data_IF_181460535833
#
_entry.id   IF_181460535833
#
_cell.length_a   1.000
_cell.length_b   1.000
_cell.length_c   1.000
_cell.angle_alpha   90.00
_cell.angle_beta   90.00
_cell.angle_gamma   90.00
#
_symmetry.space_group_name_H-M   'P 1'
#
loop_
_entity.id
_entity.type
_entity.pdbx_description
1 polymer ?
#
# COMPACT_ATOMS: atom_id res chain seq x y z
N UNK A 1 -15.44 38.00 -21.93
CA UNK A 1 -15.46 37.34 -23.16
C UNK A 1 -13.92 37.46 -22.81
N UNK A 2 -14.24 35.51 -22.98
CA UNK A 2 -13.48 34.44 -22.74
C UNK A 2 -11.66 34.21 -22.63
N UNK A 3 -11.05 34.23 -21.64
CA UNK A 3 -9.87 33.83 -22.10
C UNK A 3 -9.67 32.32 -21.46
N UNK A 4 -8.66 31.69 -22.27
CA UNK A 4 -8.75 30.74 -22.84
C UNK A 4 -8.07 30.03 -21.42
N UNK A 5 -8.22 28.42 -21.45
CA UNK A 5 -7.87 27.20 -20.76
C UNK A 5 -8.42 26.11 -21.65
N UNK A 6 -8.00 25.52 -22.88
CA UNK A 6 -8.19 23.99 -22.92
C UNK A 6 -6.29 23.54 -22.40
N UNK A 7 -6.17 22.48 -21.82
CA UNK A 7 -6.34 21.65 -22.27
C UNK A 7 -6.23 20.48 -21.32
N UNK A 8 -7.42 19.81 -21.18
CA UNK A 8 -7.12 18.36 -20.40
C UNK A 8 -7.77 17.05 -21.51
N UNK A 9 -6.66 17.32 -22.24
CA UNK A 9 -6.24 15.76 -23.28
C UNK A 9 -4.65 15.38 -23.69
N UNK A 10 -4.28 14.70 -22.46
CA UNK A 10 -3.68 14.16 -22.53
C UNK A 10 -4.05 12.60 -21.46
N UNK A 11 -3.51 11.66 -21.76
CA UNK A 11 -4.63 10.19 -21.60
C UNK A 11 -5.62 10.04 -20.71
N UNK A 12 -6.52 9.88 -21.64
CA UNK A 12 -8.00 9.30 -21.47
C UNK A 12 -7.52 8.05 -21.38
N UNK A 13 -7.41 7.39 -19.89
CA UNK A 13 -7.25 6.10 -19.72
C UNK A 13 -8.63 5.38 -20.21
N UNK A 14 -8.35 4.80 -21.08
CA UNK A 14 -10.11 3.63 -21.70
C UNK A 14 -10.00 2.96 -20.12
N UNK A 15 -11.31 2.85 -19.59
CA UNK A 15 -12.03 1.37 -18.63
C UNK A 15 -11.13 0.18 -18.67
N UNK A 16 -10.60 -0.02 -20.03
CA UNK A 16 -9.62 -0.98 -19.40
C UNK A 16 -8.30 -0.95 -19.07
N UNK A 17 -7.63 0.36 -19.16
CA UNK A 17 -6.38 0.46 -18.72
C UNK A 17 -6.78 0.85 -17.30
N UNK A 18 -7.87 1.59 -16.67
CA UNK A 18 -7.99 1.99 -15.41
C UNK A 18 -8.07 0.17 -14.35
N UNK A 19 -9.08 -0.48 -15.16
CA UNK A 19 -9.36 -1.99 -14.42
C UNK A 19 -7.69 -2.60 -14.47
N UNK A 20 -6.91 -2.62 -15.78
CA UNK A 20 -5.73 -3.28 -14.97
C UNK A 20 -5.21 -2.72 -13.68
N UNK A 21 -5.23 -0.91 -13.73
CA UNK A 21 -4.12 -0.41 -12.82
C UNK A 21 -4.97 -0.74 -11.45
N UNK A 22 -6.10 -0.57 -11.45
CA UNK A 22 -6.32 -1.52 -9.97
C UNK A 22 -6.25 -2.72 -9.90
N UNK A 23 -6.77 -3.78 -10.59
CA UNK A 23 -5.64 -5.02 -10.92
C UNK A 23 -4.43 -5.17 -10.35
N UNK A 24 -3.51 -4.45 -10.88
CA UNK A 24 -2.03 -4.27 -10.09
C UNK A 24 -2.13 -3.69 -8.64
N UNK A 25 -2.81 -2.98 -7.96
CA UNK A 25 -3.41 -2.48 -6.57
C UNK A 25 -3.64 -3.58 -6.34
N UNK A 26 -4.97 -3.93 -6.15
CA UNK A 26 -5.02 -4.88 -5.39
C UNK A 26 -4.32 -6.66 -5.18
N UNK A 27 -3.50 -6.76 -6.29
CA UNK A 27 -2.68 -7.99 -6.58
C UNK A 27 -0.80 -7.10 -5.12
N UNK A 28 -0.84 -6.05 -5.58
CA UNK A 28 0.14 -5.10 -4.74
C UNK A 28 0.03 -5.42 -3.33
N UNK A 29 -1.59 -4.80 -2.75
CA UNK A 29 -2.18 -4.93 -1.71
C UNK A 29 -2.27 -6.02 -0.86
N UNK A 30 -2.73 -6.97 -2.06
CA UNK A 30 -2.60 -8.92 -1.15
C UNK A 30 -1.28 -9.52 -0.75
N UNK A 31 -0.44 -9.23 -1.86
CA UNK A 31 1.02 -9.49 -1.29
C UNK A 31 1.31 -8.81 -0.24
N UNK A 32 1.80 -7.57 0.04
CA UNK A 32 2.02 -6.93 1.19
C UNK A 32 1.20 -7.04 2.30
N UNK A 33 -0.21 -7.53 2.47
CA UNK A 33 -0.79 -7.93 3.17
C UNK A 33 -0.24 -9.27 3.89
N UNK A 34 -0.02 -10.27 3.04
CA UNK A 34 0.79 -11.38 3.72
C UNK A 34 2.59 -11.30 3.73
N UNK A 35 3.31 -10.12 3.18
CA UNK A 35 4.39 -10.25 3.75
C UNK A 35 4.41 -9.39 5.35
N UNK A 36 3.36 -8.53 5.58
CA UNK A 36 3.07 -7.57 7.17
C UNK A 36 2.89 -8.99 7.93
N UNK A 37 1.93 -10.10 7.72
CA UNK A 37 1.63 -11.19 8.61
C UNK A 37 3.18 -12.03 8.62
N UNK A 38 3.79 -11.84 7.66
CA UNK A 38 4.99 -12.82 7.87
C UNK A 38 6.14 -11.99 8.44
N UNK A 39 5.97 -10.75 8.65
CA UNK A 39 6.64 -9.77 9.41
C UNK A 39 6.79 -10.03 10.68
N UNK A 40 5.21 -10.19 11.32
CA UNK A 40 4.72 -10.13 12.85
C UNK A 40 5.09 -11.24 12.99
N UNK A 41 4.96 -12.36 12.29
CA UNK A 41 5.52 -13.56 12.57
C UNK A 41 7.28 -13.40 12.60
N UNK A 42 7.58 -13.22 12.03
CA UNK A 42 9.12 -13.03 12.05
C UNK A 42 9.80 -12.07 13.03
N UNK A 43 9.27 -11.10 13.29
CA UNK A 43 9.72 -10.56 15.18
C UNK A 43 9.09 -11.28 16.16
N UNK A 44 8.38 -12.19 16.34
CA UNK A 44 8.04 -12.93 17.03
C UNK A 44 8.50 -13.98 17.54
N UNK A 45 9.69 -14.47 16.73
CA UNK A 45 10.85 -15.70 16.94
C UNK A 45 11.84 -15.46 18.10
N UNK A 46 11.39 -16.52 19.01
CA UNK A 46 12.50 -16.62 20.33
C UNK A 46 13.92 -15.70 20.06
N UNK A 47 14.45 -16.12 19.14
CA UNK A 47 15.77 -15.55 18.58
C UNK A 47 15.73 -13.68 19.61
N UNK A 48 15.05 -13.26 19.46
CA UNK A 48 14.59 -11.36 19.78
C UNK A 48 14.31 -11.06 21.15
N UNK A 49 13.69 -12.48 21.86
CA UNK A 49 13.58 -12.39 23.30
C UNK A 49 14.70 -12.36 24.61
N UNK A 50 16.14 -12.17 23.62
CA UNK A 50 17.07 -12.06 24.61
C UNK A 50 17.72 -10.88 25.12
N UNK A 51 17.40 -9.78 25.63
CA UNK A 51 17.55 -8.68 26.07
C UNK A 51 16.68 -7.44 26.00
N UNK A 52 16.36 -6.77 27.27
CA UNK A 52 15.62 -5.71 27.26
C UNK A 52 15.53 -4.64 25.86
N UNK A 53 16.57 -4.28 25.47
CA UNK A 53 17.10 -3.17 24.26
C UNK A 53 16.03 -3.96 23.19
N UNK A 54 16.47 -5.55 22.82
CA UNK A 54 15.54 -6.27 21.67
C UNK A 54 13.98 -6.25 21.88
N UNK A 55 13.72 -6.13 23.01
CA UNK A 55 11.85 -6.10 23.54
C UNK A 55 11.64 -4.47 23.05
N UNK A 56 12.39 -3.95 23.75
CA UNK A 56 11.35 -2.38 23.46
C UNK A 56 11.56 -2.31 21.84
N UNK A 57 12.42 -2.22 21.13
CA UNK A 57 12.70 -2.37 19.42
C UNK A 57 11.73 -3.14 19.33
N UNK A 58 11.13 -4.35 19.60
CA UNK A 58 10.08 -5.77 19.65
C UNK A 58 8.67 -4.96 19.45
N UNK A 59 8.26 -4.45 20.74
CA UNK A 59 7.19 -3.41 20.58
C UNK A 59 6.53 -2.46 19.77
N UNK A 60 8.25 -1.69 19.43
CA UNK A 60 7.73 -0.82 18.36
C UNK A 60 7.46 -0.67 17.01
N UNK A 61 8.47 -2.17 16.62
CA UNK A 61 8.10 -2.48 15.39
C UNK A 61 6.55 -3.49 15.33
N UNK A 62 6.19 -4.20 16.48
CA UNK A 62 4.63 -4.59 16.84
C UNK A 62 3.64 -3.44 16.28
N UNK A 63 3.70 -2.51 16.47
CA UNK A 63 2.96 -1.25 16.65
C UNK A 63 2.60 -0.52 15.53
N UNK A 64 3.94 -0.61 14.50
CA UNK A 64 4.42 -0.21 12.85
C UNK A 64 3.60 -1.03 12.37
N UNK A 65 3.98 -2.73 12.82
CA UNK A 65 2.92 -3.48 11.93
C UNK A 65 1.61 -3.64 11.82
N UNK A 66 1.09 -3.40 13.34
CA UNK A 66 -0.21 -3.11 13.53
C UNK A 66 -1.14 -1.97 12.73
N UNK A 67 -0.38 -0.75 12.30
CA UNK A 67 -0.69 0.14 12.02
C UNK A 67 -0.81 0.13 10.81
N UNK A 68 0.08 -1.03 9.80
CA UNK A 68 0.39 -0.69 8.83
C UNK A 68 -0.78 -1.59 7.86
N UNK A 69 -1.34 -2.98 9.13
CA UNK A 69 -2.34 -3.86 8.55
C UNK A 69 -3.31 -3.60 8.43
N UNK A 70 -3.60 -2.05 9.25
CA UNK A 70 -4.92 -1.24 9.43
C UNK A 70 -4.96 -0.49 8.07
N UNK A 71 -4.38 -0.03 7.92
CA UNK A 71 -3.77 0.82 6.62
C UNK A 71 -4.12 -0.12 5.41
N UNK A 72 -3.27 -1.19 5.00
CA UNK A 72 -3.58 -2.05 4.03
C UNK A 72 -4.99 -2.42 3.96
N UNK A 73 -5.77 -2.63 4.99
CA UNK A 73 -7.20 -3.27 4.99
C UNK A 73 -8.05 -2.23 4.34
N UNK A 74 -8.05 -0.57 4.79
CA UNK A 74 -8.54 0.22 4.34
C UNK A 74 -8.17 0.96 2.63
N UNK A 75 -7.37 0.92 2.28
CA UNK A 75 -6.52 0.53 1.23
C UNK A 75 -7.19 -0.21 0.25
N UNK A 76 -7.58 -1.55 0.64
CA UNK A 76 -7.45 -2.48 -0.31
C UNK A 76 -8.97 -2.57 -0.21
N UNK A 77 -10.26 -1.99 0.47
CA UNK A 77 -11.51 -1.58 0.57
C UNK A 77 -11.57 -0.72 -0.21
N UNK A 78 -11.09 0.42 0.15
CA UNK A 78 -10.92 1.80 -1.47
C UNK A 78 -10.93 1.35 -2.65
N UNK A 79 -9.60 0.35 -3.11
CA UNK A 79 -9.51 -0.26 -4.33
C UNK A 79 -10.33 -1.09 -4.78
N UNK A 80 -11.22 -2.04 -3.84
CA UNK A 80 -12.10 -2.74 -4.39
C UNK A 80 -13.61 -2.35 -4.81
N UNK A 81 -13.69 -1.03 -3.47
CA UNK A 81 -14.62 -0.68 -4.57
C UNK A 81 -14.47 -0.03 -5.75
N UNK A 82 -13.36 0.62 -5.73
CA UNK A 82 -13.29 1.78 -6.92
C UNK A 82 -13.17 0.32 -8.30
N UNK A 83 -12.54 -0.34 -7.90
CA UNK A 83 -12.85 -1.45 -9.33
C UNK A 83 -14.14 -1.63 -9.32
N UNK A 84 -14.90 -1.94 -8.67
CA UNK A 84 -16.60 -2.51 -8.97
C UNK A 84 -16.98 -1.16 -9.76
N UNK A 85 -16.96 -0.08 -9.14
CA UNK A 85 -17.10 1.24 -10.30
C UNK A 85 -16.99 1.22 -11.34
N UNK A 86 -15.79 1.00 -11.92
CA UNK A 86 -14.82 0.81 -12.86
C UNK A 86 -15.46 -0.12 -13.94
N UNK A 87 -15.78 -1.14 -13.07
CA UNK A 87 -16.19 -3.07 -13.90
C UNK A 87 -17.85 -2.17 -14.37
N UNK A 88 -18.68 -1.85 -13.53
CA UNK A 88 -19.94 -1.37 -13.91
C UNK A 88 -19.96 -0.13 -14.96
N UNK A 89 -19.12 0.17 -14.98
CA UNK A 89 -18.76 1.72 -16.22
C UNK A 89 -19.12 1.20 -17.48
N UNK A 90 -20.00 1.63 -18.17
CA UNK A 90 -20.59 1.60 -19.31
C UNK A 90 -19.66 2.93 -20.69
N UNK A 91 -20.00 2.40 -21.68
CA UNK A 91 -19.96 3.64 -22.58
C UNK A 91 -20.66 4.40 -23.24
N UNK A 92 -21.92 3.86 -22.72
CA UNK A 92 -23.01 4.77 -22.58
C UNK A 92 -23.01 5.76 -21.35
N UNK A 93 -22.59 5.91 -20.22
CA UNK A 93 -22.44 6.64 -19.25
C UNK A 93 -21.65 7.56 -19.60
N UNK A 94 -22.35 9.25 -19.05
CA UNK A 94 -21.91 10.42 -19.27
C UNK A 94 -20.61 11.09 -18.64
N UNK A 95 -20.60 12.49 -18.95
CA UNK A 95 -19.15 12.79 -18.70
C UNK A 95 -19.05 12.87 -17.22
N UNK A 96 -19.74 13.61 -16.20
CA UNK A 96 -20.14 13.47 -14.69
C UNK A 96 -19.95 12.05 -14.08
N UNK A 97 -19.98 10.60 -14.86
CA UNK A 97 -19.48 9.51 -13.77
C UNK A 97 -18.09 9.28 -14.06
N UNK A 98 -18.07 9.64 -16.01
CA UNK A 98 -16.01 9.64 -16.06
C UNK A 98 -15.53 10.49 -15.27
N UNK A 99 -15.57 11.67 -14.81
CA UNK A 99 -15.12 12.48 -13.92
C UNK A 99 -14.77 11.85 -13.06
N UNK A 100 -16.41 11.39 -12.11
CA UNK A 100 -15.56 10.94 -10.90
C UNK A 100 -14.53 9.69 -10.49
N UNK A 101 -14.90 8.80 -11.45
CA UNK A 101 -13.84 7.54 -11.60
C UNK A 101 -12.41 8.14 -11.72
N UNK A 102 -12.24 9.01 -12.70
CA UNK A 102 -11.07 9.59 -12.68
C UNK A 102 -10.46 10.38 -11.63
N UNK A 103 -11.71 11.44 -11.05
CA UNK A 103 -11.39 12.18 -9.58
C UNK A 103 -10.83 10.63 -8.10
N UNK A 104 -11.84 9.84 -8.63
CA UNK A 104 -11.50 8.64 -7.19
C UNK A 104 -10.15 7.79 -7.12
N UNK A 105 -9.70 7.91 -8.87
CA UNK A 105 -8.70 7.06 -8.80
C UNK A 105 -7.69 7.95 -8.04
N UNK A 106 -7.39 9.19 -8.72
CA UNK A 106 -6.37 10.59 -8.39
C UNK A 106 -6.33 10.39 -6.77
N UNK A 107 -6.86 10.19 -6.16
CA UNK A 107 -7.13 10.28 -4.77
C UNK A 107 -6.50 8.90 -4.49
N UNK A 108 -6.93 7.39 -4.57
CA UNK A 108 -6.80 6.47 -4.21
C UNK A 108 -4.72 5.91 -4.39
N UNK A 109 -4.74 6.65 -5.70
CA UNK A 109 -3.33 6.04 -6.25
C UNK A 109 -2.32 6.64 -5.13
N UNK A 110 -2.32 7.93 -5.18
CA UNK A 110 -0.92 8.48 -3.96
C UNK A 110 -1.64 8.10 -2.61
N UNK A 111 -2.25 7.55 -1.96
CA UNK A 111 -2.74 6.69 -0.83
C UNK A 111 -1.69 5.42 -0.70
N UNK A 112 -2.11 4.49 -1.79
CA UNK A 112 -1.37 3.53 -2.16
C UNK A 112 0.01 3.82 -2.14
N UNK A 113 0.41 4.32 -2.84
CA UNK A 113 2.12 5.05 -3.46
C UNK A 113 2.82 5.44 -2.02
N UNK A 114 1.95 5.91 -0.90
CA UNK A 114 2.54 6.47 0.41
C UNK A 114 2.38 5.30 0.56
N UNK A 115 1.52 4.61 1.38
CA UNK A 115 1.43 3.37 1.75
C UNK A 115 2.33 2.44 1.82
N UNK A 116 3.07 2.15 0.38
CA UNK A 116 4.03 1.22 -0.51
C UNK A 116 5.54 1.63 0.61
N UNK A 117 5.50 2.77 0.19
CA UNK A 117 6.48 3.69 0.47
C UNK A 117 6.97 3.24 2.03
N UNK A 118 6.22 3.39 3.14
CA UNK A 118 6.37 3.54 4.43
C UNK A 118 6.04 1.82 4.87
N UNK A 119 5.28 1.00 3.69
CA UNK A 119 5.73 -0.54 4.21
C UNK A 119 7.12 -0.67 3.96
N UNK A 120 7.59 -0.25 2.93
CA UNK A 120 9.10 -0.55 2.32
C UNK A 120 10.14 -0.16 3.76
N UNK A 121 9.74 1.10 4.13
CA UNK A 121 11.06 1.88 4.97
C UNK A 121 10.66 0.87 6.27
N UNK A 122 9.93 0.83 6.80
CA UNK A 122 9.41 -0.48 8.53
C UNK A 122 10.26 -1.48 7.74
N UNK A 123 10.08 -2.71 6.37
CA UNK A 123 10.44 -3.51 6.37
C UNK A 123 12.20 -3.47 6.24
N UNK A 124 12.38 -2.42 5.79
CA UNK A 124 14.02 -2.10 5.83
C UNK A 124 14.30 -2.43 7.32
N UNK A 125 14.03 -1.39 8.00
CA UNK A 125 14.44 -1.18 8.89
C UNK A 125 14.45 -2.44 10.34
N UNK A 126 13.01 -3.28 10.37
CA UNK A 126 13.22 -4.39 10.55
C UNK A 126 14.60 -5.41 10.43
N UNK A 127 14.56 -5.64 9.19
CA UNK A 127 15.03 -6.73 8.49
C UNK A 127 16.90 -6.15 8.71
N UNK A 128 17.60 -4.82 8.98
CA UNK A 128 18.64 -4.16 8.95
C UNK A 128 18.43 -4.26 10.60
N UNK A 129 17.95 -4.23 11.47
CA UNK A 129 17.74 -4.44 12.75
C UNK A 129 17.86 -5.60 13.33
N UNK A 130 17.41 -6.46 12.48
CA UNK A 130 17.44 -8.03 12.95
C UNK A 130 18.88 -8.45 12.50
N UNK A 131 19.05 -7.90 11.31
CA UNK A 131 20.50 -8.53 10.45
C UNK A 131 21.76 -8.49 11.16
N UNK A 132 21.66 -6.69 11.42
CA UNK A 132 22.84 -6.38 12.44
C UNK A 132 23.18 -7.02 13.70
N UNK A 133 21.73 -7.74 14.48
CA UNK A 133 21.94 -8.60 15.74
C UNK A 133 22.31 -10.04 15.31
N UNK A 134 21.81 -10.82 14.17
CA UNK A 134 22.53 -11.85 13.52
C UNK A 134 24.03 -11.88 13.73
N UNK A 135 24.67 -11.03 13.32
CA UNK A 135 25.95 -10.94 12.51
C UNK A 135 26.64 -10.97 14.12
N UNK A 136 26.24 -9.68 15.22
CA UNK A 136 27.14 -9.31 16.41
C UNK A 136 26.71 -10.98 17.02
N UNK A 137 25.93 -11.83 16.97
CA UNK A 137 25.99 -13.08 17.14
C UNK A 137 26.60 -14.30 17.51
N UNK A 138 27.26 -14.53 15.56
CA UNK A 138 28.63 -14.86 15.41
C UNK A 138 29.71 -15.05 15.16
N UNK A 139 30.04 -13.39 15.95
CA UNK A 139 31.39 -12.81 16.21
C UNK A 139 32.02 -13.48 17.72
N UNK A 140 30.99 -13.44 18.50
CA UNK A 140 31.75 -13.71 20.10
C UNK A 140 31.23 -14.91 20.46
#
# INVERSE_FOLDING_TARGET
MTILSAPYSHFKRSRKQLLILVSVWQETLSATKKEISFLEMYIASPIFYITPELLTEFIRYQAHLKKLKQQVEIISALANKHFTVIQDWTEVDNTTLENFILLEHQKIEPQLLEFIKNYNNIKLDIFNYTGDKLIQKEGN
#
